data_IF_396599679380
#
_entry.id   IF_396599679380
#
_cell.length_a   1.000
_cell.length_b   1.000
_cell.length_c   1.000
_cell.angle_alpha   90.00
_cell.angle_beta   90.00
_cell.angle_gamma   90.00
#
_symmetry.space_group_name_H-M   'P 1'
#
loop_
_entity.id
_entity.type
_entity.pdbx_description
1 polymer ?
#
# COMPACT_ATOMS: atom_id res chain seq x y z
N UNK A 1 3.62 5.43 25.56
CA UNK A 1 2.00 6.00 24.90
C UNK A 1 1.02 5.21 26.25
N UNK A 2 -0.01 5.98 26.44
CA UNK A 2 -0.91 5.29 26.93
C UNK A 2 -2.13 4.76 26.56
N UNK A 3 -3.22 3.28 26.54
CA UNK A 3 -3.74 3.42 25.45
C UNK A 3 -5.03 4.74 25.39
N UNK A 4 -5.42 5.29 26.44
CA UNK A 4 -6.57 6.73 26.39
C UNK A 4 -5.72 7.27 25.09
N UNK A 5 -4.65 7.42 24.90
CA UNK A 5 -3.85 8.81 23.47
C UNK A 5 -4.06 7.77 22.28
N UNK A 6 -3.70 6.71 22.37
CA UNK A 6 -3.89 6.04 20.81
C UNK A 6 -5.36 5.66 20.17
N UNK A 7 -6.41 5.51 21.55
CA UNK A 7 -7.47 5.64 21.58
C UNK A 7 -8.34 6.69 20.81
N UNK A 8 -8.06 7.60 21.12
CA UNK A 8 -8.38 9.08 20.43
C UNK A 8 -7.52 9.49 19.13
N UNK A 9 -6.63 9.29 19.00
CA UNK A 9 -5.70 9.05 17.70
C UNK A 9 -6.04 8.21 16.53
N UNK A 10 -6.40 7.00 16.97
CA UNK A 10 -7.71 6.09 16.38
C UNK A 10 -8.79 6.32 15.70
N UNK A 11 -9.57 7.14 16.74
CA UNK A 11 -10.63 7.79 16.39
C UNK A 11 -10.70 9.02 15.27
N UNK A 12 -9.58 10.17 15.65
CA UNK A 12 -9.42 10.70 15.03
C UNK A 12 -9.24 10.75 13.42
N UNK A 13 -8.35 9.40 13.42
CA UNK A 13 -7.68 8.82 12.34
C UNK A 13 -8.27 7.60 12.22
N UNK A 14 -9.27 6.90 11.64
CA UNK A 14 -9.85 5.81 11.49
C UNK A 14 -8.86 4.55 10.98
N UNK A 15 -8.08 5.30 10.25
CA UNK A 15 -7.16 4.05 9.33
C UNK A 15 -5.59 5.01 9.56
N UNK A 16 -5.29 4.57 10.83
CA UNK A 16 -3.77 4.91 11.09
C UNK A 16 -3.09 4.00 10.51
N UNK A 17 -3.05 2.96 9.74
CA UNK A 17 -2.29 2.46 8.74
C UNK A 17 -2.53 2.73 7.66
N UNK A 18 -1.42 3.10 6.63
CA UNK A 18 -1.87 3.51 5.12
C UNK A 18 -2.09 2.45 4.39
N UNK A 19 -3.09 2.82 3.46
CA UNK A 19 -3.51 1.82 2.63
C UNK A 19 -2.38 1.04 2.49
N UNK A 20 -2.83 -0.39 1.97
CA UNK A 20 -1.57 -1.06 0.57
C UNK A 20 -0.90 -0.52 -0.23
N UNK A 21 -1.60 0.56 -1.05
CA UNK A 21 -1.66 1.37 -1.61
C UNK A 21 -1.10 2.47 -1.75
N UNK A 22 -0.87 3.19 -0.87
CA UNK A 22 -0.33 4.35 -0.01
C UNK A 22 0.81 3.69 -0.21
N UNK A 23 1.30 2.77 1.13
CA UNK A 23 2.51 2.19 0.90
C UNK A 23 3.09 1.81 -0.61
N UNK A 24 2.99 1.26 -1.09
CA UNK A 24 3.31 0.78 -2.57
C UNK A 24 3.54 2.61 -3.45
N UNK A 25 2.68 3.37 -3.09
CA UNK A 25 3.17 4.51 -3.82
C UNK A 25 4.30 5.25 -3.07
N UNK A 26 4.74 5.30 -2.08
CA UNK A 26 5.64 5.76 -1.45
C UNK A 26 7.10 4.96 -1.63
N UNK A 27 7.12 3.87 -1.87
CA UNK A 27 7.73 2.58 -2.28
C UNK A 27 8.64 3.02 -3.55
N UNK A 28 7.25 3.10 -4.00
CA UNK A 28 7.84 3.76 -5.59
C UNK A 28 8.28 5.13 -5.52
N UNK A 29 7.81 6.18 -4.85
CA UNK A 29 8.84 7.58 -5.00
C UNK A 29 10.29 7.39 -4.64
N UNK A 30 10.32 6.36 -3.37
CA UNK A 30 11.60 6.49 -3.10
C UNK A 30 12.60 5.64 -4.18
N UNK A 31 12.23 4.53 -4.72
CA UNK A 31 12.95 4.10 -6.04
C UNK A 31 13.23 4.80 -7.21
N UNK A 32 12.18 5.61 -7.33
CA UNK A 32 12.39 6.42 -8.73
C UNK A 32 13.21 7.86 -7.65
N UNK A 33 13.00 8.11 -6.97
CA UNK A 33 14.28 9.23 -6.42
C UNK A 33 15.53 8.51 -6.16
N UNK A 34 15.64 7.33 -6.03
CA UNK A 34 17.36 7.00 -6.02
C UNK A 34 17.83 6.70 -7.28
N UNK A 35 16.51 6.59 -8.88
CA UNK A 35 17.05 6.03 -9.58
C UNK A 35 17.46 6.89 -10.54
N UNK A 36 16.84 8.28 -9.98
CA UNK A 36 16.51 9.58 -10.73
C UNK A 36 16.58 9.61 -11.94
N UNK A 37 15.30 8.63 -12.70
CA UNK A 37 14.91 8.31 -13.54
C UNK A 37 13.11 7.89 -13.17
N UNK A 38 12.10 8.41 -14.34
CA UNK A 38 10.72 8.12 -14.30
C UNK A 38 10.86 6.21 -14.23
N UNK A 39 10.03 6.35 -13.21
CA UNK A 39 9.65 4.36 -13.47
C UNK A 39 8.37 3.87 -13.68
N UNK A 40 7.92 3.20 -14.78
CA UNK A 40 6.67 2.42 -14.95
C UNK A 40 6.27 1.44 -14.20
N UNK A 41 5.80 1.35 -12.85
CA UNK A 41 5.76 0.27 -12.38
C UNK A 41 4.44 -0.88 -12.94
N UNK A 42 4.87 -1.98 -13.15
CA UNK A 42 4.04 -2.91 -14.11
C UNK A 42 2.82 -2.99 -12.41
N UNK A 43 1.83 -2.87 -13.10
CA UNK A 43 0.87 -3.87 -11.57
C UNK A 43 0.37 -5.04 -12.24
N UNK A 44 0.23 -5.63 -11.53
CA UNK A 44 -0.30 -7.41 -11.50
C UNK A 44 -1.58 -6.98 -11.55
N UNK A 45 -2.42 -7.43 -12.53
CA UNK A 45 -3.70 -7.29 -12.97
C UNK A 45 -4.23 -9.05 -12.16
N UNK A 46 -5.20 -8.93 -11.63
CA UNK A 46 -5.08 -10.61 -11.18
C UNK A 46 -6.45 -11.43 -12.39
N UNK A 47 -6.46 -11.33 -13.78
CA UNK A 47 -6.53 -11.96 -15.03
C UNK A 47 -6.42 -13.03 -15.23
N UNK A 48 -5.41 -13.85 -14.62
CA UNK A 48 -4.16 -15.18 -14.50
C UNK A 48 -4.65 -15.83 -13.96
N UNK A 49 -5.98 -16.04 -12.46
CA UNK A 49 -6.07 -17.60 -12.04
C UNK A 49 -7.66 -17.80 -11.79
N UNK A 50 -8.63 -17.47 -12.74
CA UNK A 50 -9.66 -17.62 -12.90
C UNK A 50 -9.92 -18.72 -13.98
N UNK A 51 -9.23 -18.89 -14.42
CA UNK A 51 -9.32 -19.94 -15.74
C UNK A 51 -8.84 -21.11 -15.48
N UNK A 52 -9.31 -22.36 -14.97
CA UNK A 52 -8.70 -23.83 -14.68
C UNK A 52 -8.41 -23.82 -12.75
N UNK A 53 -9.46 -23.59 -11.87
CA UNK A 53 -9.45 -24.59 -10.91
C UNK A 53 -11.01 -25.65 -11.19
N UNK A 54 -11.03 -26.22 -12.03
CA UNK A 54 -11.70 -27.45 -11.79
C UNK A 54 -11.13 -28.48 -11.07
N UNK A 55 -11.27 -28.47 -9.26
CA UNK A 55 -11.45 -29.88 -8.50
C UNK A 55 -12.41 -30.46 -8.27
#
# INVERSE_FOLDING_TARGET
>A
MKYEEVRQYLKQNPYCFRTLKEREEEMNQRIMEREGRRIYFAKATRKFNDENINT
#
